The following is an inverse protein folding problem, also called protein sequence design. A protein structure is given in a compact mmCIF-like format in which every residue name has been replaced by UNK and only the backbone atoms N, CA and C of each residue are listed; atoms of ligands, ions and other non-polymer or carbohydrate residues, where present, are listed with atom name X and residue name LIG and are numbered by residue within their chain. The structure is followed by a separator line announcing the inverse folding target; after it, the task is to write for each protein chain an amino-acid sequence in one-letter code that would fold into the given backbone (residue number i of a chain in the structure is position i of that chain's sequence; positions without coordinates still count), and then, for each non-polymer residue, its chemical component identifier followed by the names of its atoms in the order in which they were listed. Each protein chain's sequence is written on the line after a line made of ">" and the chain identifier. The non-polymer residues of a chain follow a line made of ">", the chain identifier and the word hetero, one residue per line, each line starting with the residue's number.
data_IF_886356692414
#
_entry.id   IF_886356692414
#
_cell.length_a   1.000
_cell.length_b   1.000
_cell.length_c   1.000
_cell.angle_alpha   90.00
_cell.angle_beta   90.00
_cell.angle_gamma   90.00
#
_symmetry.space_group_name_H-M   'P 1'
#
loop_
_entity.id
_entity.type
_entity.pdbx_description
1 polymer ?
#
# COMPACT_ATOMS: atom_id res chain seq x y z
N UNK A 1 -10.75 22.95 15.79
CA UNK A 1 -9.69 23.11 14.97
C UNK A 1 -9.61 21.38 14.94
N UNK A 2 -9.76 21.38 13.49
CA UNK A 2 -9.45 19.99 12.46
C UNK A 2 -8.05 19.73 12.61
N UNK A 3 -7.65 18.33 13.33
CA UNK A 3 -6.10 17.66 13.58
C UNK A 3 -5.57 18.03 12.39
N UNK A 4 -4.34 18.82 11.85
CA UNK A 4 -3.44 18.78 11.03
C UNK A 4 -2.66 17.11 10.57
N UNK A 5 -2.88 16.28 11.44
CA UNK A 5 -2.06 15.16 11.08
C UNK A 5 -3.41 14.01 11.02
N UNK A 6 -3.01 12.65 10.31
CA UNK A 6 -4.07 11.58 9.86
C UNK A 6 -4.49 10.93 10.97
N UNK A 7 -5.63 10.61 10.84
CA UNK A 7 -6.02 9.59 12.27
C UNK A 7 -5.02 8.30 12.26
N UNK A 8 -4.65 7.32 11.11
CA UNK A 8 -3.90 6.66 11.11
C UNK A 8 -2.74 7.28 10.48
N UNK A 9 -1.22 6.51 11.17
CA UNK A 9 -0.17 6.31 9.93
C UNK A 9 -0.30 6.09 8.78
N UNK A 10 0.74 6.47 7.67
CA UNK A 10 0.22 5.95 6.15
C UNK A 10 0.60 5.15 6.00
N UNK A 11 1.89 4.33 6.76
CA UNK A 11 2.49 3.11 7.10
C UNK A 11 2.17 1.98 7.37
N UNK A 12 0.62 2.23 8.50
CA UNK A 12 -0.28 1.39 8.86
C UNK A 12 -1.01 0.63 7.43
N UNK A 13 -0.91 1.69 6.70
CA UNK A 13 -1.68 0.75 5.21
C UNK A 13 -0.39 -0.03 4.33
N UNK A 14 -1.05 -1.04 3.35
CA UNK A 14 -0.32 -1.38 2.56
C UNK A 14 -0.25 -0.58 1.11
N UNK A 15 1.34 0.02 0.68
CA UNK A 15 0.58 0.45 -0.63
C UNK A 15 0.47 -0.40 -1.39
N UNK A 16 0.32 -1.54 -1.79
CA UNK A 16 0.19 -2.09 -3.01
C UNK A 16 -1.28 -2.22 -3.21
N UNK A 17 -1.96 -2.64 -2.09
CA UNK A 17 -3.55 -3.24 -1.86
C UNK A 17 -4.47 -2.12 -1.16
N UNK A 18 -3.81 -1.38 0.02
CA UNK A 18 -4.22 -0.41 1.06
C UNK A 18 -4.97 -0.82 1.63
N UNK A 19 -4.71 -1.80 2.06
CA UNK A 19 -5.27 -3.07 3.05
C UNK A 19 -4.55 -2.37 4.74
N UNK A 20 -5.47 -2.24 5.81
CA UNK A 20 -4.57 -1.97 6.80
C UNK A 20 -3.41 -3.28 7.27
N UNK A 21 -2.18 -2.98 7.94
CA UNK A 21 -0.98 -3.97 7.91
C UNK A 21 -1.65 -4.23 9.83
N UNK A 22 -1.86 -5.14 10.42
CA UNK A 22 -2.09 -5.50 11.66
C UNK A 22 -0.23 -4.73 12.44
N UNK A 23 -0.38 -4.15 13.82
CA UNK A 23 0.94 -3.95 14.36
C UNK A 23 1.81 -4.87 14.26
N UNK A 24 1.34 -6.50 14.10
CA UNK A 24 2.04 -8.10 14.79
C UNK A 24 2.72 -8.60 13.59
N UNK A 25 1.97 -7.81 12.21
CA UNK A 25 2.37 -8.45 11.07
C UNK A 25 3.70 -7.91 10.67
N UNK A 26 4.27 -8.81 9.74
CA UNK A 26 5.54 -7.90 8.64
C UNK A 26 4.98 -7.01 8.17
N UNK A 27 5.94 -5.73 7.73
CA UNK A 27 5.90 -4.49 6.80
C UNK A 27 7.51 -4.86 5.87
N UNK A 28 7.15 -4.66 5.05
CA UNK A 28 8.26 -4.70 4.09
C UNK A 28 8.44 -3.38 3.52
N UNK A 29 9.45 -2.62 3.67
CA UNK A 29 10.28 -1.09 3.31
C UNK A 29 10.08 -0.98 1.66
N UNK A 30 9.69 -0.63 0.77
CA UNK A 30 9.76 -0.30 -0.62
C UNK A 30 10.86 0.21 -1.05
N UNK A 31 11.70 0.93 -0.19
CA UNK A 31 12.92 1.63 -0.29
C UNK A 31 14.10 0.60 -0.42
N UNK A 32 13.80 -0.38 0.20
CA UNK A 32 14.94 -1.21 0.17
C UNK A 32 15.03 -2.83 -1.03
N UNK A 33 13.29 -2.96 -0.76
CA UNK A 33 12.54 -4.23 -1.20
C UNK A 33 12.56 -3.87 -2.98
N UNK A 34 14.23 -3.98 -4.09
CA UNK A 34 13.97 -3.92 -5.13
C UNK A 34 12.96 -5.21 -5.76
N UNK A 35 13.52 -6.31 -6.03
CA UNK A 35 12.55 -7.31 -6.33
C UNK A 35 11.08 -7.03 -6.29
N UNK A 36 10.46 -6.71 -5.26
CA UNK A 36 9.29 -6.02 -5.32
C UNK A 36 8.70 -4.51 -5.94
N UNK A 37 9.86 -3.71 -5.96
CA UNK A 37 9.64 -3.14 -6.65
C UNK A 37 9.17 -3.14 -8.27
N UNK A 38 10.04 -3.74 -8.77
CA UNK A 38 10.33 -4.84 -9.98
C UNK A 38 9.23 -5.37 -10.60
N UNK A 39 8.81 -6.35 -9.72
CA UNK A 39 7.69 -7.12 -9.43
C UNK A 39 6.68 -6.44 -9.61
N UNK A 40 6.17 -5.20 -8.59
CA UNK A 40 4.90 -4.15 -9.03
C UNK A 40 4.82 -3.50 -10.21
N UNK A 41 6.23 -3.08 -10.66
CA UNK A 41 5.86 -2.31 -12.10
C UNK A 41 6.18 -3.24 -13.21
N UNK A 42 6.56 -4.87 -13.32
CA UNK A 42 6.24 -5.66 -14.52
C UNK A 42 4.57 -6.32 -14.18
N UNK A 43 3.83 -6.48 -13.15
CA UNK A 43 2.96 -6.44 -13.06
C UNK A 43 1.65 -5.76 -13.53
N UNK A 44 1.89 -4.68 -12.66
CA UNK A 44 0.74 -3.28 -12.94
C UNK A 44 1.33 -2.24 -14.26
N UNK A 45 2.14 -2.58 -15.14
CA UNK A 45 2.86 -1.47 -15.86
C UNK A 45 3.16 -0.01 -15.17
N UNK A 46 3.41 -0.38 -14.05
CA UNK A 46 3.34 1.19 -13.72
C UNK A 46 4.15 1.05 -11.98
N UNK A 47 5.33 2.35 -12.16
CA UNK A 47 6.53 1.96 -11.29
C UNK A 47 5.44 2.40 -9.50
N UNK A 48 6.49 2.13 -8.71
CA UNK A 48 6.09 2.53 -7.10
C UNK A 48 6.25 4.13 -7.41
N UNK A 49 5.66 5.58 -6.95
CA UNK A 49 5.64 6.46 -6.79
C UNK A 49 6.01 6.66 -5.39
N UNK A 50 6.23 8.29 -5.36
CA UNK A 50 5.96 8.64 -3.88
C UNK A 50 6.61 8.49 -2.60
N UNK A 51 7.50 7.58 -2.73
CA UNK A 51 8.56 7.39 -1.47
C UNK A 51 8.82 7.99 -0.65
N UNK A 52 9.01 9.41 -1.24
CA UNK A 52 9.29 10.97 -0.51
C UNK A 52 8.00 11.60 0.21
N UNK A 53 7.27 11.04 -0.36
CA UNK A 53 6.04 11.53 0.36
C UNK A 53 4.93 10.82 1.64
N UNK A 54 5.12 11.77 2.59
CA UNK A 54 4.74 10.95 3.77
C UNK A 54 3.43 11.06 3.61
N UNK A 55 2.47 11.83 2.78
CA UNK A 55 0.76 11.29 2.81
C UNK A 55 1.10 10.23 1.39
N UNK A 56 2.15 8.66 1.78
CA UNK A 56 1.82 8.11 0.45
C UNK A 56 2.38 6.46 1.43
N UNK A 57 2.28 5.31 1.53
CA UNK A 57 2.80 4.56 1.84
C UNK A 57 3.81 4.33 1.84
N UNK A 58 4.98 3.55 2.63
CA UNK A 58 6.05 3.43 1.92
C UNK A 58 6.81 1.65 2.60
N UNK A 59 5.55 0.75 3.19
CA UNK A 59 5.71 -0.59 3.20
C UNK A 59 4.96 -1.25 2.44
N UNK A 60 4.89 -2.32 2.18
CA UNK A 60 3.40 -3.47 1.07
C UNK A 60 3.67 -4.52 2.78
N UNK A 61 2.58 -5.36 2.63
CA UNK A 61 2.39 -6.46 3.48
C UNK A 61 2.39 -7.50 3.02
N UNK A 62 3.41 -8.57 3.69
CA UNK A 62 3.55 -9.61 3.37
C UNK A 62 2.60 -10.64 2.28
N UNK A 63 1.31 -10.71 2.56
CA UNK A 63 0.33 -10.82 1.38
C UNK A 63 0.63 -10.47 -0.15
N UNK A 64 0.88 -9.18 -0.37
CA UNK A 64 0.87 -8.72 -1.26
C UNK A 64 2.33 -9.20 -2.27
N UNK A 65 3.64 -8.87 -1.13
CA UNK A 65 5.06 -9.16 -1.19
C UNK A 65 5.06 -10.69 -1.99
N UNK A 66 4.50 -11.61 -1.39
CA UNK A 66 4.50 -13.20 -1.66
C UNK A 66 3.85 -12.93 -2.90
N UNK A 67 2.53 -12.79 -2.97
CA UNK A 67 1.97 -12.55 -4.18
C UNK A 67 2.96 -12.14 -6.01
N UNK A 68 2.82 -10.85 -5.71
CA UNK A 68 3.98 -10.63 -6.84
C UNK A 68 5.10 -10.96 -6.65
N UNK A 69 6.39 -11.20 -5.85
CA UNK A 69 7.90 -11.60 -5.80
C UNK A 69 7.09 -13.30 -6.93
N UNK A 70 6.53 -14.03 -6.00
CA UNK A 70 6.09 -15.19 -6.55
C UNK A 70 5.58 -15.38 -8.16
N UNK A 71 4.49 -14.69 -8.44
CA UNK A 71 4.21 -13.94 -9.70
C UNK A 71 5.61 -13.69 -10.81
N UNK A 72 6.45 -12.88 -10.26
CA UNK A 72 7.72 -12.13 -11.12
C UNK A 72 8.81 -13.56 -11.04
N UNK A 73 8.69 -14.54 -10.53
CA UNK A 73 9.49 -15.73 -10.55
C UNK A 73 8.93 -16.74 -11.56
N UNK A 74 7.79 -16.63 -11.58
CA UNK A 74 6.67 -17.52 -12.60
C UNK A 74 5.68 -18.76 -11.67
N UNK A 75 6.09 -18.37 -10.47
CA UNK A 75 5.17 -19.35 -9.62
C UNK A 75 3.33 -19.07 -10.16
N UNK A 76 2.25 -19.68 -9.73
CA UNK A 76 0.99 -19.46 -10.10
C UNK A 76 0.67 -19.08 -9.06
N UNK A 77 0.92 -17.77 -9.07
CA UNK A 77 0.04 -16.25 -7.85
C UNK A 77 0.06 -15.16 -8.94
N UNK A 78 -1.16 -14.51 -8.27
CA UNK A 78 -1.82 -13.35 -9.06
C UNK A 78 -2.47 -12.41 -8.08
N UNK A 79 -2.36 -11.51 -8.19
CA UNK A 79 -2.79 -10.66 -7.37
C UNK A 79 -4.52 -10.67 -7.47
N UNK A 80 -5.15 -9.79 -6.89
CA UNK A 80 -7.20 -10.28 -6.43
C UNK A 80 -7.40 -9.05 -7.51
N UNK A 81 -6.66 -8.34 -7.87
CA UNK A 81 -6.65 -7.26 -8.22
C UNK A 81 -6.11 -7.15 -9.78
N UNK A 82 -6.38 -6.04 -10.73
CA UNK A 82 -5.55 -5.87 -12.28
C UNK A 82 -5.09 -4.24 -12.03
N UNK A 83 -5.57 -3.42 -11.44
CA UNK A 83 -5.52 -2.10 -11.17
C UNK A 83 -4.84 -1.46 -10.10
N UNK A 84 -3.76 -1.08 -10.23
CA UNK A 84 -2.69 -0.63 -9.10
C UNK A 84 -3.63 0.31 -8.09
N UNK A 85 -3.50 0.66 -6.80
CA UNK A 85 -3.88 1.63 -5.94
C UNK A 85 -2.59 2.80 -6.36
N UNK A 86 -3.08 3.84 -6.67
CA UNK A 86 -2.81 5.26 -6.91
C UNK A 86 -2.51 6.13 -5.97
N UNK A 87 -1.60 6.55 -5.08
CA UNK A 87 -1.87 7.33 -4.06
C UNK A 87 -1.51 8.43 -4.44
N UNK A 88 -2.64 9.66 -4.11
CA UNK A 88 -2.57 11.16 -4.18
C UNK A 88 -2.70 12.13 -2.76
N UNK A 89 -2.32 12.96 -2.94
CA UNK A 89 -1.76 13.92 -1.58
C UNK A 89 -3.30 14.24 -1.23
N UNK A 90 -3.60 13.92 0.00
CA UNK A 90 -5.10 14.56 -0.22
C UNK A 90 -5.55 15.65 0.36
N UNK A 91 -6.43 16.40 -0.19
CA UNK A 91 -6.68 17.95 0.24
C UNK A 91 -7.35 17.90 1.43
N UNK A 92 -7.88 17.40 2.43
CA UNK A 92 -8.47 17.52 3.69
C UNK A 92 -8.49 16.10 4.64
N UNK A 93 -8.10 16.47 5.41
CA UNK A 93 -8.49 15.13 6.75
C UNK A 93 -9.76 14.47 6.76
N UNK A 94 -11.09 14.95 6.23
CA UNK A 94 -12.07 15.25 6.91
C UNK A 94 -12.85 14.44 5.87
N UNK A 95 -12.67 14.23 4.54
CA UNK A 95 -13.78 14.15 3.25
C UNK A 95 -12.46 13.37 2.34
N UNK A 96 -11.75 13.64 2.54
CA UNK A 96 -10.34 13.73 1.18
C UNK A 96 -9.02 12.66 1.29
N UNK A 97 -8.88 12.69 3.09
CA UNK A 97 -7.77 11.75 3.13
C UNK A 97 -7.68 10.25 3.76
N UNK A 98 -7.73 9.07 2.68
CA UNK A 98 -7.70 7.81 2.80
C UNK A 98 -7.07 6.83 4.58
N UNK A 99 -6.76 7.67 4.80
CA UNK A 99 -5.87 7.54 6.09
C UNK A 99 -7.28 7.81 7.45
N UNK A 100 -7.52 8.84 6.94
CA UNK A 100 -8.69 9.06 8.14
C UNK A 100 -10.04 8.74 8.00
N UNK A 101 -10.52 8.72 6.53
CA UNK A 101 -12.02 7.73 6.11
C UNK A 101 -11.97 6.36 6.26
N UNK A 102 -10.75 5.72 5.49
CA UNK A 102 -11.11 3.92 6.07
C UNK A 102 -10.99 3.92 7.89
N UNK A 103 -12.41 2.62 7.70
CA UNK A 103 -12.41 1.95 8.88
C UNK A 103 -11.53 0.43 9.12
N UNK A 104 -10.24 0.40 9.34
CA UNK A 104 -9.41 -0.96 9.49
C UNK A 104 -10.75 -2.23 10.16
N UNK A 105 -11.43 -1.56 11.02
CA UNK A 105 -12.01 -2.27 11.51
C UNK A 105 -13.26 -3.39 10.79
N UNK A 106 -13.90 -2.68 9.80
CA UNK A 106 -14.97 -3.36 8.56
C UNK A 106 -13.69 -3.74 7.51
N UNK A 107 -13.60 -5.34 7.78
CA UNK A 107 -13.02 -6.40 6.88
C UNK A 107 -14.25 -5.82 5.54
N UNK A 108 -13.28 -5.39 4.70
CA UNK A 108 -14.16 -5.31 3.05
C UNK A 108 -14.40 -7.26 2.61
N UNK A 109 -15.76 -7.40 3.25
CA UNK A 109 -16.36 -8.74 2.45
C UNK A 109 -16.26 -8.72 0.97
#
# INVERSE_FOLDING_TARGET
>A
MSSRKCKYDADAFCFICGQFIKVRDLKYELKTSHVLCEAYEAYFDCPVRNQDKPWAPHVACSYCKRCLEGWYRGEKRSMKFAIPRIWREPKDHITDCYFCMVNPSKRRR
#
